data_IF_918387378275
#
_entry.id   IF_918387378275
#
_cell.length_a   1.000
_cell.length_b   1.000
_cell.length_c   1.000
_cell.angle_alpha   90.00
_cell.angle_beta   90.00
_cell.angle_gamma   90.00
#
_symmetry.space_group_name_H-M   'P 1'
#
loop_
_entity.id
_entity.type
_entity.pdbx_description
1 polymer ?
#
# COMPACT_ATOMS: atom_id res chain seq x y z
N UNK A 1 17.86 -4.30 14.09
CA UNK A 1 16.06 -3.71 14.29
C UNK A 1 16.38 -2.39 14.33
N UNK A 2 15.24 -1.83 13.47
CA UNK A 2 14.56 -0.45 13.52
C UNK A 2 13.93 0.09 14.25
N UNK A 3 13.74 1.44 14.82
CA UNK A 3 13.06 2.28 15.93
C UNK A 3 11.57 1.79 15.17
N UNK A 4 11.31 1.58 16.77
CA UNK A 4 9.14 1.70 16.63
C UNK A 4 8.89 2.72 16.16
N UNK A 5 9.55 4.06 16.56
CA UNK A 5 9.13 5.21 15.94
C UNK A 5 9.15 5.57 14.37
N UNK A 6 10.32 4.74 13.97
CA UNK A 6 9.92 4.66 12.40
C UNK A 6 9.02 3.97 11.68
N UNK A 7 8.27 3.19 12.09
CA UNK A 7 7.17 2.39 11.82
C UNK A 7 5.58 3.65 11.63
N UNK A 8 6.18 4.36 13.59
CA UNK A 8 4.68 5.23 12.98
C UNK A 8 4.75 6.11 12.34
N UNK A 9 6.19 6.60 12.20
CA UNK A 9 6.40 7.81 10.87
C UNK A 9 6.30 7.47 9.70
N UNK A 10 6.34 6.49 9.44
CA UNK A 10 6.11 5.44 8.00
C UNK A 10 4.54 5.61 7.92
N UNK A 11 3.41 5.18 8.90
CA UNK A 11 2.57 5.30 9.19
C UNK A 11 1.80 6.82 8.82
N UNK A 12 2.20 7.52 9.64
CA UNK A 12 1.93 9.38 9.61
C UNK A 12 2.11 9.72 8.18
N UNK A 13 3.33 9.78 7.40
CA UNK A 13 3.77 9.79 6.52
C UNK A 13 2.70 9.62 5.22
N UNK A 14 2.30 8.08 5.37
CA UNK A 14 1.17 7.45 4.32
C UNK A 14 0.06 7.98 4.65
N UNK A 15 -0.31 8.29 5.69
CA UNK A 15 -1.94 8.77 5.47
C UNK A 15 -1.80 9.82 5.29
N UNK A 16 -0.54 11.18 5.42
CA UNK A 16 -0.61 12.71 4.95
C UNK A 16 -0.43 12.75 3.37
N UNK A 17 -0.14 11.46 3.12
CA UNK A 17 0.01 11.17 1.49
C UNK A 17 -1.29 10.51 0.95
N UNK A 18 -2.15 10.06 1.54
CA UNK A 18 -3.71 9.60 1.34
C UNK A 18 -4.52 10.93 1.34
N UNK A 19 -4.20 11.59 2.60
CA UNK A 19 -5.02 13.07 2.76
C UNK A 19 -4.95 13.70 1.10
N UNK A 20 -3.43 14.03 0.77
CA UNK A 20 -3.20 14.94 -0.46
C UNK A 20 -3.47 14.15 -1.76
N UNK A 21 -3.86 12.91 -2.07
CA UNK A 21 -4.44 12.23 -2.72
C UNK A 21 -5.84 12.69 -2.63
N UNK A 22 -6.40 12.47 -2.08
CA UNK A 22 -8.15 12.68 -2.05
C UNK A 22 -7.85 14.53 -2.68
N UNK A 23 -7.27 15.31 -1.81
CA UNK A 23 -7.10 16.75 -2.06
C UNK A 23 -7.01 16.64 -3.36
N UNK A 24 -5.98 15.75 -4.13
CA UNK A 24 -5.42 15.94 -5.88
C UNK A 24 -6.56 15.85 -6.36
N UNK A 25 -7.13 14.86 -6.24
CA UNK A 25 -7.85 14.03 -6.95
C UNK A 25 -9.68 14.88 -7.18
N UNK A 26 -9.85 15.58 -6.09
CA UNK A 26 -11.09 16.43 -6.67
C UNK A 26 -11.21 18.26 -7.56
N UNK A 27 -9.85 17.91 -7.99
CA UNK A 27 -9.34 18.94 -9.08
C UNK A 27 -8.42 18.28 -10.38
N UNK A 28 -9.63 18.58 -11.49
CA UNK A 28 -8.74 17.73 -12.99
C UNK A 28 -7.75 18.14 -12.79
N UNK A 29 -7.07 19.34 -12.88
CA UNK A 29 -6.02 19.98 -13.17
C UNK A 29 -4.47 19.06 -12.31
N UNK A 30 -4.82 18.95 -11.30
CA UNK A 30 -4.13 17.72 -9.98
C UNK A 30 -4.31 16.54 -9.77
N UNK A 31 -5.36 16.07 -10.61
CA UNK A 31 -5.58 14.30 -10.37
C UNK A 31 -4.62 13.96 -10.38
N UNK A 32 -3.91 13.89 -11.64
CA UNK A 32 -2.47 13.06 -11.82
C UNK A 32 -1.28 13.00 -11.07
N UNK A 33 -1.29 14.08 -10.31
CA UNK A 33 -0.40 14.55 -8.92
C UNK A 33 -1.27 14.09 -7.74
N UNK A 34 -2.35 14.06 -7.61
CA UNK A 34 -3.29 13.11 -6.57
C UNK A 34 -3.05 11.77 -6.36
N UNK A 35 -3.11 11.35 -7.35
CA UNK A 35 -3.11 9.40 -7.77
C UNK A 35 -1.62 9.07 -7.55
N UNK A 36 -0.80 9.90 -8.01
CA UNK A 36 0.79 9.30 -7.48
C UNK A 36 1.42 9.73 -6.10
N UNK A 37 0.45 10.47 -5.37
CA UNK A 37 0.49 11.14 -3.81
C UNK A 37 -0.36 9.13 -3.12
N UNK A 38 -1.22 8.57 -3.61
CA UNK A 38 -1.98 7.71 -3.29
C UNK A 38 -1.39 6.57 -3.67
N UNK A 39 -0.16 6.61 -5.08
CA UNK A 39 0.51 5.84 -5.07
C UNK A 39 1.49 4.82 -4.15
N UNK A 40 2.07 6.21 -3.80
CA UNK A 40 3.47 6.48 -3.06
C UNK A 40 3.08 6.03 -1.63
N UNK A 41 2.10 6.57 -0.90
CA UNK A 41 1.34 6.35 0.37
C UNK A 41 1.18 4.84 0.68
N UNK A 42 0.66 4.08 -0.59
CA UNK A 42 0.19 2.68 -0.17
C UNK A 42 1.49 2.07 -0.15
N UNK A 43 2.50 1.99 -1.23
CA UNK A 43 4.08 1.19 -1.34
C UNK A 43 4.62 1.95 0.18
N UNK A 44 4.75 2.69 0.60
CA UNK A 44 4.87 3.06 2.16
C UNK A 44 4.34 2.35 3.11
N UNK A 45 2.88 2.11 2.79
CA UNK A 45 1.84 1.40 4.38
C UNK A 45 2.41 -0.20 4.36
N UNK A 46 2.39 -0.34 2.90
CA UNK A 46 2.57 -1.90 2.34
C UNK A 46 4.10 -2.27 3.22
N UNK A 47 4.80 -1.80 2.52
CA UNK A 47 6.63 -2.46 2.82
C UNK A 47 6.72 -1.98 4.37
N UNK A 48 6.10 -0.65 5.09
CA UNK A 48 6.24 -0.38 6.52
C UNK A 48 5.65 -1.78 7.08
N UNK A 49 4.18 -2.10 6.68
CA UNK A 49 3.23 -3.64 7.24
C UNK A 49 4.19 -4.75 7.31
N UNK A 50 4.61 -4.74 6.09
CA UNK A 50 5.57 -6.25 5.72
C UNK A 50 6.79 -6.23 6.43
N UNK A 51 7.09 -5.33 6.84
CA UNK A 51 8.74 -5.05 7.27
C UNK A 51 7.95 -5.39 8.79
N UNK A 52 7.18 -4.86 9.38
CA UNK A 52 6.42 -5.16 10.98
C UNK A 52 6.32 -6.86 10.78
N UNK A 53 5.89 -7.32 10.37
CA UNK A 53 5.24 -8.46 10.26
C UNK A 53 6.26 -9.17 10.35
N UNK A 54 7.49 -9.32 9.31
CA UNK A 54 8.94 -10.17 9.01
C UNK A 54 9.67 -9.29 10.71
N UNK A 55 9.33 -8.93 11.50
CA UNK A 55 10.17 -8.50 12.53
C UNK A 55 11.19 -6.97 12.22
N UNK A 56 11.05 -6.79 11.14
CA UNK A 56 12.08 -5.70 10.89
C UNK A 56 12.03 -4.90 11.92
N UNK A 57 11.38 -4.41 12.25
CA UNK A 57 11.20 -3.27 13.65
C UNK A 57 10.97 -3.48 15.09
N UNK A 58 11.41 -2.54 15.74
CA UNK A 58 11.19 -2.57 17.14
C UNK A 58 10.06 -2.84 17.82
N UNK A 59 9.62 -3.85 18.27
CA UNK A 59 8.23 -4.36 19.42
C UNK A 59 7.69 -5.54 18.48
N UNK A 60 6.78 -6.23 18.95
CA UNK A 60 6.22 -7.58 18.45
C UNK A 60 5.18 -7.22 18.24
N UNK A 61 4.95 -7.62 16.56
CA UNK A 61 3.92 -7.73 16.01
C UNK A 61 2.56 -8.79 16.78
N UNK A 62 1.24 -8.28 16.74
CA UNK A 62 0.42 -9.25 16.95
C UNK A 62 0.52 -11.05 16.38
N UNK A 63 0.92 -10.98 15.27
CA UNK A 63 1.41 -12.15 14.87
C UNK A 63 2.99 -11.74 13.92
N UNK A 64 3.24 -12.57 13.82
CA UNK A 64 5.31 -12.61 13.52
C UNK A 64 5.34 -13.72 12.58
N UNK A 65 5.45 -13.63 10.57
CA UNK A 65 5.95 -14.29 10.08
C UNK A 65 7.54 -14.85 9.71
N UNK A 66 7.91 -15.52 10.31
CA UNK A 66 8.76 -16.52 10.18
C UNK A 66 9.82 -16.34 9.31
N UNK A 67 10.57 -17.12 8.47
CA UNK A 67 11.07 -16.73 7.40
C UNK A 67 10.56 -17.74 6.12
N UNK A 68 9.54 -18.71 6.79
CA UNK A 68 8.67 -18.97 5.89
C UNK A 68 7.01 -18.50 5.05
N UNK A 69 6.65 -16.98 6.28
CA UNK A 69 6.11 -16.54 6.10
C UNK A 69 5.96 -15.46 4.72
N UNK A 70 7.50 -14.75 5.00
CA UNK A 70 7.81 -13.72 3.82
C UNK A 70 7.26 -14.66 1.96
N UNK A 71 7.40 -16.16 2.40
CA UNK A 71 6.88 -16.56 0.80
C UNK A 71 5.22 -16.79 0.48
N UNK A 72 4.30 -17.06 1.59
CA UNK A 72 3.14 -16.51 1.72
C UNK A 72 2.46 -15.38 2.01
N UNK A 73 3.42 -14.31 2.17
CA UNK A 73 3.04 -12.94 1.94
C UNK A 73 3.34 -12.62 0.65
N UNK A 74 4.15 -13.08 -0.12
CA UNK A 74 4.42 -12.82 -1.25
C UNK A 74 3.00 -13.70 -2.34
N UNK A 75 3.49 -14.75 -1.86
CA UNK A 75 2.27 -15.59 -2.68
C UNK A 75 1.06 -15.18 -2.65
N UNK A 76 0.59 -14.34 -1.32
CA UNK A 76 -1.16 -14.28 -1.81
C UNK A 76 -1.20 -12.58 -2.47
N UNK A 77 0.02 -11.88 -1.85
CA UNK A 77 -0.27 -10.38 -2.51
C UNK A 77 0.05 -10.44 -3.79
N UNK A 78 0.90 -11.55 -4.62
CA UNK A 78 1.40 -11.31 -6.16
C UNK A 78 0.43 -11.45 -7.10
N UNK A 79 -0.82 -12.14 -6.74
CA UNK A 79 -1.45 -12.88 -7.71
C UNK A 79 -2.69 -12.10 -7.28
N UNK A 80 -3.16 -11.48 -6.30
CA UNK A 80 -4.10 -10.31 -6.46
C UNK A 80 -3.69 -9.45 -6.68
N UNK A 81 -2.31 -8.76 -6.64
CA UNK A 81 -2.02 -7.43 -7.55
C UNK A 81 -2.05 -7.57 -9.18
N UNK A 82 -1.17 -9.06 -9.74
CA UNK A 82 -1.46 -9.18 -10.87
C UNK A 82 -2.91 -9.02 -11.45
N UNK A 83 -3.71 -9.84 -10.78
CA UNK A 83 -5.00 -10.16 -11.58
C UNK A 83 -5.78 -8.56 -11.31
N UNK A 84 -5.93 -8.15 -10.51
CA UNK A 84 -5.99 -6.87 -9.79
C UNK A 84 -5.69 -5.55 -11.12
N UNK A 85 -4.57 -5.78 -11.43
CA UNK A 85 -4.16 -4.54 -12.39
C UNK A 85 -4.26 -5.15 -13.75
N UNK A 86 -4.46 -6.08 -14.14
CA UNK A 86 -4.80 -7.14 -15.67
C UNK A 86 -6.36 -6.99 -15.86
N UNK A 87 -7.25 -7.13 -14.78
CA UNK A 87 -8.70 -6.47 -14.81
C UNK A 87 -8.48 -5.24 -15.10
N UNK A 88 -8.74 -4.48 -14.15
CA UNK A 88 -8.22 -3.09 -14.44
C UNK A 88 -7.59 -2.55 -15.67
N UNK A 89 -6.91 -2.79 -16.15
CA UNK A 89 -6.82 -2.75 -17.32
C UNK A 89 -6.85 -2.89 -18.67
N UNK A 90 -8.59 -4.10 -18.25
CA UNK A 90 -9.13 -4.13 -19.67
C UNK A 90 -11.00 -3.88 -19.30
N UNK A 91 -11.30 -3.90 -18.38
CA UNK A 91 -12.76 -2.70 -18.55
C UNK A 91 -13.36 -1.84 -19.24
N UNK A 92 -14.07 -1.95 -19.71
CA UNK A 92 -14.27 -0.84 -20.28
C UNK A 92 -14.78 0.09 -19.44
N UNK A 93 -14.60 1.53 -19.60
CA UNK A 93 -14.96 2.76 -19.12
C UNK A 93 -16.59 2.49 -18.73
N UNK A 94 -17.08 2.19 -19.52
CA UNK A 94 -19.20 1.89 -19.04
C UNK A 94 -19.36 1.21 -18.75
N UNK A 95 -18.42 -0.17 -17.83
CA UNK A 95 -18.39 -0.70 -16.54
C UNK A 95 -17.74 -0.19 -15.66
N UNK A 96 -17.27 0.38 -16.11
CA UNK A 96 -16.42 0.97 -14.49
C UNK A 96 -17.38 1.01 -13.24
N UNK A 97 -18.63 1.51 -13.09
CA UNK A 97 -19.14 1.63 -12.16
C UNK A 97 -19.79 -0.15 -11.51
N UNK A 98 -19.65 -1.34 -11.99
CA UNK A 98 -19.65 -2.77 -11.51
C UNK A 98 -18.03 -3.51 -11.58
N UNK A 99 -17.47 -2.76 -11.57
CA UNK A 99 -15.24 -2.88 -11.49
C UNK A 99 -15.62 -3.15 -9.68
#
# INVERSE_FOLDING_TARGET
>A
MLPAGLLTVAYIAASVLFILSLGGLSNQESARRGNLYGIIGMLIAVTATAGYIVGAFDGHAPFELGASGMGLLAASILPGALIGAYLAARVAMTSMPEL
#
